data_IF_859318530379
#
_entry.id   IF_859318530379
#
_cell.length_a   1.000
_cell.length_b   1.000
_cell.length_c   1.000
_cell.angle_alpha   90.00
_cell.angle_beta   90.00
_cell.angle_gamma   90.00
#
_symmetry.space_group_name_H-M   'P 1'
#
loop_
_entity.id
_entity.type
_entity.pdbx_description
1 polymer ?
#
# COMPACT_ATOMS: atom_id res chain seq x y z
N UNK A 1 1.42 -3.88 24.62
CA UNK A 1 1.60 -3.30 23.61
C UNK A 1 2.12 -4.27 22.54
N UNK A 2 1.78 -3.97 21.34
CA UNK A 2 1.74 -4.97 20.17
C UNK A 2 3.41 -4.37 19.76
N UNK A 3 3.91 -5.65 19.03
CA UNK A 3 5.63 -5.39 18.66
C UNK A 3 5.32 -6.47 17.18
N UNK A 4 6.11 -5.29 16.01
CA UNK A 4 5.82 -6.03 14.80
C UNK A 4 7.07 -6.66 14.47
N UNK A 5 7.33 -7.79 13.66
CA UNK A 5 9.04 -8.14 12.55
C UNK A 5 9.17 -6.82 12.05
N UNK A 6 10.80 -6.61 11.87
CA UNK A 6 10.87 -5.76 11.18
C UNK A 6 11.92 -6.76 10.30
N UNK A 7 11.61 -6.34 8.48
CA UNK A 7 12.45 -6.70 7.57
C UNK A 7 13.77 -5.92 7.65
N UNK A 8 14.82 -6.96 8.11
CA UNK A 8 16.18 -6.30 8.28
C UNK A 8 16.58 -6.69 6.69
N UNK A 9 15.82 -6.65 5.51
CA UNK A 9 16.96 -6.74 4.19
C UNK A 9 16.95 -5.24 3.53
N UNK A 10 15.68 -4.47 4.58
CA UNK A 10 15.58 -2.79 4.10
C UNK A 10 16.40 -1.75 5.16
N UNK A 11 17.13 -1.23 4.20
CA UNK A 11 18.05 -0.37 4.76
C UNK A 11 17.10 1.09 5.00
N UNK A 12 16.89 1.83 6.02
CA UNK A 12 16.62 1.32 7.18
C UNK A 12 15.69 0.00 7.53
N UNK A 13 15.80 -0.90 8.20
CA UNK A 13 15.00 -2.23 8.47
C UNK A 13 13.38 -0.98 8.65
N UNK A 14 12.35 -1.74 8.22
CA UNK A 14 11.07 -1.39 8.19
C UNK A 14 9.82 -2.97 9.23
N UNK A 15 9.05 -2.02 9.40
CA UNK A 15 7.86 -2.96 10.56
C UNK A 15 6.99 -3.41 9.09
N UNK A 16 6.70 -4.47 9.45
CA UNK A 16 5.92 -5.55 8.14
C UNK A 16 5.03 -6.09 9.23
N UNK A 17 3.87 -6.15 8.45
CA UNK A 17 2.31 -7.04 8.94
C UNK A 17 1.61 -8.26 7.35
N UNK A 18 1.24 -8.93 8.22
CA UNK A 18 -0.01 -9.62 6.75
C UNK A 18 -0.97 -9.17 7.04
N UNK A 19 -1.97 -8.66 6.12
CA UNK A 19 -3.10 -7.65 6.25
C UNK A 19 -4.42 -8.90 5.30
N UNK A 20 -4.97 -9.00 5.56
CA UNK A 20 -6.77 -9.20 5.20
C UNK A 20 -7.31 -7.86 4.53
N UNK A 21 -7.23 -7.81 3.04
CA UNK A 21 -7.72 -6.76 2.23
C UNK A 21 -9.05 -7.18 1.68
N UNK A 22 -10.42 -6.16 1.61
CA UNK A 22 -11.43 -7.06 0.90
C UNK A 22 -12.22 -5.48 0.46
N UNK A 23 -12.80 -6.29 -0.46
CA UNK A 23 -13.96 -5.16 -1.26
C UNK A 23 -14.48 -4.80 -0.85
N UNK A 24 -15.63 -4.18 0.10
CA UNK A 24 -16.72 -4.36 0.77
C UNK A 24 -18.03 -4.43 0.15
N UNK A 25 -18.10 -4.15 -1.66
CA UNK A 25 -18.91 -4.15 -2.36
C UNK A 25 -19.06 -5.53 -3.31
N UNK A 26 -18.37 -5.91 -3.90
CA UNK A 26 -18.03 -7.54 -4.34
C UNK A 26 -17.74 -8.33 -3.15
N UNK A 27 -17.29 -8.31 -2.10
CA UNK A 27 -17.04 -9.70 -1.38
C UNK A 27 -15.37 -10.30 -1.63
N UNK A 28 -14.68 -9.43 -2.61
CA UNK A 28 -13.42 -10.02 -3.32
C UNK A 28 -12.44 -9.50 -1.85
N UNK A 29 -11.52 -10.90 -1.99
CA UNK A 29 -10.86 -10.63 -0.32
C UNK A 29 -9.59 -11.59 -0.86
N UNK A 30 -8.29 -10.92 -0.26
CA UNK A 30 -6.81 -11.33 0.11
C UNK A 30 -7.16 -11.60 1.07
N UNK A 31 -6.32 -12.41 1.98
CA UNK A 31 -5.34 -13.07 2.68
C UNK A 31 -4.09 -12.81 3.04
N UNK A 32 -2.95 -12.75 3.84
CA UNK A 32 -1.60 -12.45 3.98
C UNK A 32 -1.10 -11.86 3.11
N UNK A 33 -1.71 -10.44 3.01
CA UNK A 33 -0.62 -9.39 1.79
C UNK A 33 -0.10 -8.54 3.09
N UNK A 34 1.58 -8.80 2.27
CA UNK A 34 2.48 -8.32 3.12
C UNK A 34 2.34 -6.46 2.71
N UNK A 35 2.41 -6.05 4.01
CA UNK A 35 2.51 -4.59 3.76
C UNK A 35 3.35 -4.00 4.95
N UNK A 36 4.36 -3.13 4.29
CA UNK A 36 5.40 -2.25 5.51
C UNK A 36 4.33 -1.03 6.35
N UNK A 37 4.47 -1.02 7.50
CA UNK A 37 4.02 -0.14 8.36
C UNK A 37 4.67 1.43 8.20
N UNK A 38 4.70 2.08 7.44
CA UNK A 38 5.61 3.21 7.05
C UNK A 38 4.65 4.63 7.62
N UNK A 39 5.19 5.21 8.91
CA UNK A 39 4.40 6.47 9.15
C UNK A 39 5.10 7.34 8.26
N UNK A 40 6.05 7.69 7.71
CA UNK A 40 6.36 8.45 6.83
C UNK A 40 5.31 9.05 5.73
N UNK A 41 4.83 7.47 4.63
CA UNK A 41 3.64 7.76 4.44
C UNK A 41 2.20 8.39 4.37
N UNK A 42 1.63 9.60 3.53
CA UNK A 42 0.47 10.28 4.14
C UNK A 42 -0.46 9.50 4.08
N UNK A 43 -0.41 7.98 3.22
CA UNK A 43 -1.62 7.54 2.91
C UNK A 43 -0.73 6.11 2.23
N UNK A 44 -1.42 5.07 2.27
CA UNK A 44 -0.31 3.53 2.08
C UNK A 44 -0.05 3.00 0.92
N UNK A 45 0.58 2.41 0.48
CA UNK A 45 1.44 1.70 -0.92
C UNK A 45 0.71 0.61 -1.26
N UNK A 46 0.03 0.38 -2.20
CA UNK A 46 -0.54 -1.09 -2.72
C UNK A 46 -0.24 -1.29 -4.38
N UNK A 47 0.50 -2.76 -4.71
CA UNK A 47 0.79 -2.77 -6.01
C UNK A 47 -0.86 -2.95 -6.78
N UNK A 48 -0.74 -2.90 -8.05
CA UNK A 48 -1.45 -2.85 -9.23
C UNK A 48 -2.26 -4.20 -9.15
N UNK A 49 -1.29 -5.05 -8.79
CA UNK A 49 -1.89 -6.58 -8.76
C UNK A 49 -3.17 -6.88 -7.30
N UNK A 50 -2.94 -5.94 -5.96
CA UNK A 50 -3.74 -6.73 -5.01
C UNK A 50 -5.10 -5.39 -5.74
N UNK A 51 -4.86 -4.59 -6.38
CA UNK A 51 -6.20 -3.66 -6.89
C UNK A 51 -6.85 -4.57 -7.98
N UNK A 52 -6.12 -5.08 -8.95
CA UNK A 52 -6.78 -5.94 -10.00
C UNK A 52 -7.54 -6.90 -9.50
N UNK A 53 -7.16 -8.05 -8.09
CA UNK A 53 -7.05 -9.32 -7.95
C UNK A 53 -8.62 -8.62 -6.88
N UNK A 54 -8.80 -7.49 -6.09
CA UNK A 54 -10.24 -7.21 -5.57
C UNK A 54 -10.69 -6.72 -6.20
N UNK A 55 -10.64 -6.28 -8.14
CA UNK A 55 -11.30 -5.52 -8.79
C UNK A 55 -11.92 -4.17 -8.65
N UNK A 56 -10.96 -3.60 -7.97
CA UNK A 56 -11.29 -2.18 -7.23
C UNK A 56 -11.43 -1.28 -8.60
N UNK A 57 -12.95 -0.09 -8.31
CA UNK A 57 -13.04 0.00 -9.90
C UNK A 57 -11.59 1.70 -9.92
N UNK A 58 -10.52 2.35 -10.70
CA UNK A 58 -9.96 3.40 -11.10
C UNK A 58 -10.88 4.44 -10.68
N UNK A 59 -10.98 5.53 -10.16
CA UNK A 59 -11.55 6.62 -9.52
C UNK A 59 -10.48 8.10 -10.06
N UNK A 60 -9.40 7.76 -10.59
CA UNK A 60 -9.08 8.91 -11.17
C UNK A 60 -7.33 8.80 -11.57
N UNK A 61 -7.01 9.68 -11.55
CA UNK A 61 -4.70 9.53 -11.42
C UNK A 61 -4.42 10.58 -10.06
N UNK A 62 -3.18 9.84 -10.08
CA UNK A 62 -2.51 11.18 -9.28
C UNK A 62 -1.17 11.13 -8.94
N UNK A 63 -0.07 12.34 -8.91
CA UNK A 63 1.27 11.67 -9.31
C UNK A 63 2.15 11.97 -7.80
N UNK A 64 2.75 10.92 -7.32
CA UNK A 64 2.99 11.04 -5.92
C UNK A 64 4.77 10.48 -6.78
N UNK A 65 5.86 10.95 -5.69
CA UNK A 65 6.94 11.58 -5.32
C UNK A 65 7.13 11.06 -4.22
N UNK A 66 8.55 9.95 -4.94
CA UNK A 66 9.42 9.67 -3.45
C UNK A 66 10.62 10.19 -3.99
N UNK A 67 11.79 10.01 -2.30
CA UNK A 67 13.16 9.85 -2.55
C UNK A 67 13.49 9.90 -3.91
N UNK A 68 14.02 10.90 -4.26
CA UNK A 68 15.36 10.82 -5.37
C UNK A 68 14.36 11.57 -6.63
N UNK A 69 13.60 12.38 -6.28
CA UNK A 69 12.45 13.18 -7.22
C UNK A 69 12.25 12.04 -8.58
N UNK A 70 11.56 10.99 -8.00
CA UNK A 70 11.15 9.95 -8.80
C UNK A 70 9.52 9.85 -9.01
N UNK A 71 8.91 10.43 -9.67
CA UNK A 71 7.52 11.05 -9.71
C UNK A 71 7.01 9.92 -10.92
N UNK A 72 5.76 8.77 -9.83
CA UNK A 72 5.41 8.13 -10.76
C UNK A 72 3.45 8.36 -11.02
N UNK A 73 3.36 7.80 -11.97
CA UNK A 73 1.18 8.21 -12.13
C UNK A 73 1.01 6.78 -11.52
N UNK A 74 -0.26 7.03 -10.24
CA UNK A 74 -0.38 6.01 -9.23
C UNK A 74 -2.26 6.47 -9.55
N UNK A 75 -3.05 5.44 -9.53
CA UNK A 75 -4.38 4.90 -9.81
C UNK A 75 -4.98 5.36 -8.94
N UNK A 76 -5.41 6.14 -8.40
CA UNK A 76 -6.73 6.10 -7.06
C UNK A 76 -7.58 5.01 -6.91
N UNK A 77 -7.64 4.21 -6.15
CA UNK A 77 -8.95 3.20 -6.07
C UNK A 77 -9.71 4.21 -4.50
N UNK A 78 -10.37 3.43 -4.10
CA UNK A 78 -11.49 4.05 -3.39
C UNK A 78 -11.18 3.62 -1.53
N UNK A 79 -10.15 2.95 -1.40
CA UNK A 79 -9.08 3.14 -0.67
C UNK A 79 -7.73 3.53 -0.92
N UNK A 80 -7.45 4.69 -0.22
CA UNK A 80 -6.10 6.17 -0.84
C UNK A 80 -4.72 5.58 -0.16
N UNK A 81 -3.60 5.84 -0.94
CA UNK A 81 -2.48 5.84 -1.20
C UNK A 81 -1.25 6.61 -1.48
N UNK A 82 -0.21 6.62 -0.71
CA UNK A 82 1.05 7.83 -0.80
C UNK A 82 1.92 7.39 0.13
N UNK A 83 3.20 7.29 -0.47
CA UNK A 83 4.44 7.37 0.53
C UNK A 83 4.93 8.84 0.20
N UNK A 84 5.90 9.29 0.83
CA UNK A 84 6.44 10.75 1.15
C UNK A 84 7.87 10.22 2.00
N UNK A 85 8.61 11.22 2.21
CA UNK A 85 9.82 12.19 1.23
C UNK A 85 10.31 11.42 -0.05
#
# INVERSE_FOLDING_TARGET
MIRYNYLTQLQPPAPFVNLVVKNPVTGAELNDVPAQLDCAADRTVFPESVVKALGLPQIGTITIGGVGGLSCRCHPTPLIFQFTK
#
